data_IF_524530013717
#
_entry.id   IF_524530013717
#
_cell.length_a   1.000
_cell.length_b   1.000
_cell.length_c   1.000
_cell.angle_alpha   90.00
_cell.angle_beta   90.00
_cell.angle_gamma   90.00
#
_symmetry.space_group_name_H-M   'P 1'
#
loop_
_entity.id
_entity.type
_entity.pdbx_description
1 polymer ?
#
# COMPACT_ATOMS: atom_id res chain seq x y z
N UNK A 1 12.05 4.88 -26.43
CA UNK A 1 10.74 4.60 -26.24
C UNK A 1 10.78 5.91 -24.67
N UNK A 2 9.79 6.96 -24.89
CA UNK A 2 10.57 7.93 -23.52
C UNK A 2 9.67 7.36 -22.74
N UNK A 3 9.92 6.76 -21.55
CA UNK A 3 9.35 6.50 -20.36
C UNK A 3 8.43 7.83 -19.84
N UNK A 4 7.11 8.09 -20.24
CA UNK A 4 6.37 8.86 -19.67
C UNK A 4 6.19 8.53 -18.47
N UNK A 5 6.96 9.39 -17.69
CA UNK A 5 7.09 9.44 -15.94
C UNK A 5 5.31 10.12 -15.89
N UNK A 6 4.34 9.52 -14.98
CA UNK A 6 2.90 9.82 -14.52
C UNK A 6 3.76 10.84 -13.45
N UNK A 7 2.88 12.42 -13.71
CA UNK A 7 2.95 13.26 -12.79
C UNK A 7 1.58 12.90 -11.99
N UNK A 8 2.23 12.80 -10.78
CA UNK A 8 1.91 12.10 -9.35
C UNK A 8 1.21 13.34 -9.29
N UNK A 9 -0.36 13.43 -8.30
CA UNK A 9 -1.34 14.59 -8.13
C UNK A 9 -1.84 14.44 -6.68
N UNK A 10 -0.84 15.26 -6.01
CA UNK A 10 -1.48 15.05 -4.20
C UNK A 10 -3.07 15.70 -3.77
N UNK A 11 -3.66 14.99 -3.20
CA UNK A 11 -5.09 15.20 -2.82
C UNK A 11 -5.35 16.71 -2.04
N UNK A 12 -4.46 16.72 -1.42
CA UNK A 12 -3.73 18.14 -0.53
C UNK A 12 -2.39 18.41 -1.12
N UNK A 13 -2.77 19.73 -0.69
CA UNK A 13 -1.35 20.50 -0.60
C UNK A 13 -0.45 20.55 0.52
N UNK A 14 -0.80 20.03 1.71
CA UNK A 14 -0.59 20.08 3.24
C UNK A 14 0.00 18.73 3.14
N UNK A 15 1.37 18.52 3.19
CA UNK A 15 1.99 17.70 3.82
C UNK A 15 0.88 16.83 5.24
N UNK A 16 0.91 18.08 6.08
CA UNK A 16 0.49 17.58 6.86
C UNK A 16 -1.18 16.91 7.05
N UNK A 17 -1.63 17.10 6.15
CA UNK A 17 -2.55 15.99 5.56
C UNK A 17 -2.55 14.35 5.65
N UNK A 18 -1.23 14.18 5.00
CA UNK A 18 -0.28 13.06 5.14
C UNK A 18 -0.20 12.02 6.17
N UNK A 19 0.02 12.60 7.27
CA UNK A 19 0.46 12.54 8.88
C UNK A 19 -0.33 11.51 9.56
N UNK A 20 -1.43 12.45 9.01
CA UNK A 20 -2.89 12.06 9.99
C UNK A 20 -3.28 10.80 10.35
N UNK A 21 -3.30 10.19 11.93
CA UNK A 21 -3.94 9.01 12.39
C UNK A 21 -5.34 9.00 11.73
N UNK A 22 -5.79 7.37 11.35
CA UNK A 22 -7.22 7.24 11.29
C UNK A 22 -7.49 5.66 12.08
N UNK A 23 -8.39 5.35 11.94
CA UNK A 23 -9.23 3.85 12.66
C UNK A 23 -8.12 3.21 11.84
N UNK A 24 -7.87 2.78 10.62
CA UNK A 24 -6.91 1.85 9.58
C UNK A 24 -6.18 2.39 9.88
N UNK A 25 -5.14 3.39 9.74
CA UNK A 25 -4.00 3.92 9.73
C UNK A 25 -3.99 3.92 11.39
N UNK A 26 -3.63 3.71 12.36
CA UNK A 26 -3.62 3.97 13.54
C UNK A 26 -2.03 3.57 14.51
N UNK A 27 -1.66 4.36 14.09
CA UNK A 27 -0.12 4.57 14.61
C UNK A 27 0.23 4.24 15.63
N UNK A 28 -0.69 4.89 16.68
CA UNK A 28 -0.57 5.48 17.83
C UNK A 28 -1.17 4.02 18.47
N UNK A 29 -1.50 2.76 18.35
CA UNK A 29 -1.93 1.44 18.64
C UNK A 29 -0.36 1.19 19.43
N UNK A 30 -0.25 0.57 20.92
CA UNK A 30 0.60 0.07 21.63
C UNK A 30 1.86 -0.40 20.30
N UNK A 31 0.74 -1.77 20.14
CA UNK A 31 1.47 -2.87 19.28
C UNK A 31 2.66 -2.04 18.01
N UNK A 32 1.84 -1.06 17.12
CA UNK A 32 2.07 -0.59 16.33
C UNK A 32 3.55 0.28 16.76
N UNK A 33 3.73 1.08 18.04
CA UNK A 33 4.17 2.16 18.35
C UNK A 33 5.54 0.60 18.86
N UNK A 34 5.00 -0.27 19.35
CA UNK A 34 6.14 -1.26 19.91
C UNK A 34 7.45 -1.70 18.76
N UNK A 35 6.56 -2.17 17.83
CA UNK A 35 7.56 -2.47 16.47
C UNK A 35 8.35 -1.42 15.93
N UNK A 36 7.87 -0.16 15.69
CA UNK A 36 8.46 0.85 15.62
C UNK A 36 9.64 0.99 15.68
N UNK A 37 9.30 1.32 17.07
CA UNK A 37 10.57 1.61 18.33
C UNK A 37 11.88 0.16 17.73
N UNK A 38 11.56 -1.10 17.19
CA UNK A 38 12.59 -1.77 16.60
C UNK A 38 12.72 -1.53 15.36
N UNK A 39 12.15 -1.23 14.39
CA UNK A 39 12.42 -0.56 12.69
C UNK A 39 13.16 0.80 12.84
N UNK A 40 12.93 1.91 13.56
CA UNK A 40 13.34 3.05 13.87
C UNK A 40 14.21 3.29 14.73
N UNK A 41 14.99 4.33 14.49
CA UNK A 41 16.01 5.08 15.36
C UNK A 41 16.17 6.81 14.71
N UNK A 42 16.74 7.35 15.69
CA UNK A 42 16.95 8.96 15.47
C UNK A 42 18.04 8.89 14.64
N UNK A 43 19.18 8.58 14.26
CA UNK A 43 19.86 8.34 13.28
C UNK A 43 19.30 8.28 11.63
N UNK A 44 17.82 7.83 11.40
CA UNK A 44 17.58 7.33 10.34
C UNK A 44 17.18 8.64 9.52
N UNK A 45 17.44 8.78 8.12
CA UNK A 45 16.68 9.87 6.80
C UNK A 45 15.43 9.40 6.86
N UNK A 46 15.14 10.13 5.74
CA UNK A 46 13.40 10.09 5.63
C UNK A 46 13.76 8.76 4.67
N UNK A 47 14.35 8.49 3.65
CA UNK A 47 14.53 7.54 3.01
C UNK A 47 14.86 6.24 3.40
N UNK A 48 16.09 6.00 4.49
CA UNK A 48 16.30 5.08 5.26
C UNK A 48 14.76 4.29 6.12
N UNK A 49 14.02 5.30 6.78
CA UNK A 49 12.62 5.06 7.37
C UNK A 49 11.57 4.46 6.48
N UNK A 50 11.86 4.93 5.05
CA UNK A 50 10.75 4.50 4.11
C UNK A 50 11.59 2.98 3.44
N UNK A 51 12.53 3.22 3.38
CA UNK A 51 13.38 1.83 2.80
C UNK A 51 12.95 0.42 4.39
N UNK A 52 13.21 0.59 5.08
CA UNK A 52 13.09 -0.18 6.10
C UNK A 52 11.68 -0.78 6.23
N UNK A 53 10.51 0.76 6.73
CA UNK A 53 9.28 -0.06 6.74
C UNK A 53 8.62 -0.74 5.03
N UNK A 54 8.84 -0.02 4.19
CA UNK A 54 8.37 -0.54 2.88
C UNK A 54 9.24 -2.65 2.50
N UNK A 55 10.51 -2.64 3.58
CA UNK A 55 10.78 -4.01 3.16
C UNK A 55 10.49 -5.21 4.04
N UNK A 56 10.20 -4.10 5.52
CA UNK A 56 9.09 -5.11 6.63
C UNK A 56 7.85 -5.63 6.48
N UNK A 57 7.14 -4.78 5.41
CA UNK A 57 5.73 -4.81 5.38
C UNK A 57 6.09 -5.85 3.86
N UNK A 58 6.41 -5.77 3.27
CA UNK A 58 6.77 -6.34 2.06
C UNK A 58 7.07 -7.78 2.28
N UNK A 59 7.86 -8.12 2.87
CA UNK A 59 8.64 -9.54 3.57
C UNK A 59 8.48 -10.20 4.63
N UNK A 60 7.52 -9.31 5.44
CA UNK A 60 7.38 -9.58 7.03
C UNK A 60 6.02 -10.35 7.09
N UNK A 61 5.52 -9.88 6.02
CA UNK A 61 3.57 -9.50 6.41
C UNK A 61 3.10 -10.50 4.78
N UNK A 62 2.32 -11.46 5.24
CA UNK A 62 2.09 -12.61 3.94
C UNK A 62 0.99 -11.47 3.16
N UNK A 63 0.96 -11.98 1.68
CA UNK A 63 0.40 -11.44 1.23
C UNK A 63 -0.88 -13.21 1.36
N UNK A 64 -2.33 -12.70 1.46
CA UNK A 64 -3.46 -13.68 2.09
C UNK A 64 -3.78 -14.39 0.85
N UNK A 65 -3.44 -13.88 -0.45
CA UNK A 65 -3.52 -14.63 -1.42
C UNK A 65 -2.67 -15.98 -2.20
N UNK A 66 -1.77 -14.99 -1.69
CA UNK A 66 -0.05 -15.78 -1.95
C UNK A 66 0.15 -17.15 -1.15
N UNK A 67 -0.17 -17.22 0.21
CA UNK A 67 -0.44 -17.78 0.72
C UNK A 67 -1.81 -18.80 0.64
N UNK A 68 -2.79 -18.24 0.06
CA UNK A 68 -3.88 -18.99 0.14
C UNK A 68 -4.82 -18.82 1.93
N UNK A 69 -4.46 -17.80 2.55
CA UNK A 69 -5.39 -17.46 3.77
C UNK A 69 -5.82 -17.16 3.49
N UNK A 70 -6.95 -17.50 4.49
CA UNK A 70 -8.62 -16.80 4.77
C UNK A 70 -8.71 -16.01 5.68
N UNK A 71 -7.55 -15.49 5.85
CA UNK A 71 -8.05 -14.41 7.13
C UNK A 71 -7.99 -12.54 6.52
N UNK A 72 -9.20 -12.28 6.55
CA UNK A 72 -9.30 -11.01 6.31
C UNK A 72 -8.68 -9.33 7.42
N UNK A 73 -7.29 -8.91 7.16
CA UNK A 73 -7.38 -7.88 8.16
C UNK A 73 -7.41 -6.63 7.29
N UNK A 74 -7.87 -5.74 8.05
CA UNK A 74 -8.21 -4.36 7.99
C UNK A 74 -7.35 -3.31 8.50
N UNK A 75 -7.11 -2.98 10.02
CA UNK A 75 -6.46 -2.26 10.74
C UNK A 75 -5.22 -2.52 10.42
N UNK A 76 -4.28 -1.45 10.73
CA UNK A 76 -2.92 -1.62 10.82
C UNK A 76 -2.41 -2.72 12.06
N UNK A 77 -3.14 -2.23 12.88
CA UNK A 77 -2.60 -2.93 14.44
C UNK A 77 -3.06 -4.50 13.84
N UNK A 78 -4.05 -4.72 13.34
CA UNK A 78 -4.69 -6.27 13.07
C UNK A 78 -3.62 -6.81 11.93
N UNK A 79 -3.13 -5.92 10.88
CA UNK A 79 -2.42 -6.73 10.17
C UNK A 79 -0.52 -6.83 10.63
N UNK A 80 -0.62 -5.95 11.36
CA UNK A 80 0.74 -6.38 12.16
C UNK A 80 0.28 -7.62 12.94
N UNK A 81 -0.07 -7.66 13.85
CA UNK A 81 -1.02 -9.04 14.62
C UNK A 81 -0.42 -10.07 13.85
N UNK A 82 -1.37 -10.36 12.83
CA UNK A 82 -1.62 -11.17 11.84
C UNK A 82 -0.64 -11.75 11.52
N UNK A 83 -0.09 -11.14 10.79
CA UNK A 83 1.26 -10.68 9.96
C UNK A 83 0.91 -11.23 8.62
N UNK A 84 -0.70 -11.05 8.20
CA UNK A 84 -1.22 -11.36 6.62
C UNK A 84 -1.97 -10.54 6.26
N UNK A 85 -2.31 -10.07 4.83
CA UNK A 85 -3.17 -9.00 4.59
C UNK A 85 -2.75 -9.02 2.97
N UNK A 86 -3.71 -8.68 2.93
CA UNK A 86 -4.09 -8.47 0.61
C UNK A 86 -3.28 -6.64 0.74
N UNK A 87 -3.05 -6.36 -0.26
CA UNK A 87 -2.52 -5.11 -0.72
C UNK A 87 -2.79 -4.16 -0.03
N UNK A 88 -4.65 -3.67 0.17
CA UNK A 88 -5.46 -2.86 0.83
C UNK A 88 -4.60 -2.82 2.30
N UNK A 89 -5.08 -3.93 3.25
CA UNK A 89 -4.66 -3.64 4.79
C UNK A 89 -3.08 -3.30 4.67
N UNK A 90 -2.23 -4.37 3.70
CA UNK A 90 -0.70 -4.03 3.92
C UNK A 90 -0.16 -2.45 3.64
N UNK A 91 -0.56 -1.65 2.78
CA UNK A 91 -0.97 0.04 2.76
C UNK A 91 -1.44 0.77 4.18
N UNK A 92 -2.13 -0.03 4.75
CA UNK A 92 -2.85 0.77 6.42
C UNK A 92 -1.44 0.43 7.10
N UNK A 93 -0.79 -0.61 7.12
CA UNK A 93 0.17 -0.94 7.95
C UNK A 93 1.70 0.01 7.50
N UNK A 94 1.90 -0.28 5.84
CA UNK A 94 3.08 1.28 5.75
C UNK A 94 3.02 2.17 6.08
N UNK A 95 1.27 3.16 5.53
CA UNK A 95 1.00 4.41 6.28
C UNK A 95 1.44 4.78 7.19
N UNK A 96 0.89 3.55 8.23
CA UNK A 96 0.67 3.52 9.88
C UNK A 96 2.30 4.08 9.92
N UNK A 97 3.05 2.79 10.18
CA UNK A 97 4.80 2.88 10.26
C UNK A 97 5.07 4.63 9.82
N UNK A 98 4.85 5.16 8.58
CA UNK A 98 6.01 6.00 8.13
C UNK A 98 5.05 7.19 8.46
N UNK A 99 4.04 7.66 8.48
CA UNK A 99 2.87 8.57 9.64
C UNK A 99 3.84 8.43 10.85
N UNK A 100 3.44 7.72 11.61
CA UNK A 100 3.81 7.57 12.93
C UNK A 100 5.30 8.12 13.11
N UNK A 101 6.33 7.65 12.28
CA UNK A 101 7.86 8.39 11.80
C UNK A 101 7.81 9.66 11.59
N UNK A 102 6.79 10.26 11.48
CA UNK A 102 6.87 11.52 10.24
C UNK A 102 7.46 12.01 9.07
N UNK A 103 6.87 10.68 8.31
CA UNK A 103 6.71 10.58 6.63
C UNK A 103 5.40 10.93 6.02
N UNK A 104 5.13 11.91 5.47
CA UNK A 104 3.70 12.28 4.80
C UNK A 104 3.94 10.58 3.90
N UNK A 105 2.81 10.19 3.95
CA UNK A 105 2.56 8.82 3.17
C UNK A 105 1.15 8.56 2.97
N UNK A 106 0.55 8.63 1.58
CA UNK A 106 -0.56 8.69 1.01
C UNK A 106 -0.91 7.55 0.06
N UNK A 107 -2.16 7.34 -0.17
CA UNK A 107 -2.73 6.13 -0.55
C UNK A 107 -2.46 6.63 -1.97
N UNK A 108 -2.46 5.19 -3.22
CA UNK A 108 -2.27 5.13 -4.62
C UNK A 108 -2.92 3.99 -4.55
N UNK A 109 -3.93 4.62 -6.34
CA UNK A 109 -4.17 2.89 -6.77
C UNK A 109 -3.81 2.88 -8.25
N UNK A 110 -4.29 1.80 -8.71
CA UNK A 110 -4.20 0.87 -10.15
C UNK A 110 -5.81 0.34 -10.26
N UNK A 111 -6.10 0.73 -11.30
CA UNK A 111 -7.05 -0.99 -11.56
C UNK A 111 -6.71 -1.95 -12.60
N UNK A 112 -6.37 -3.25 -12.04
CA UNK A 112 -5.69 -4.18 -12.73
C UNK A 112 -6.62 -5.08 -12.88
N UNK A 113 -6.41 -6.02 -13.86
CA UNK A 113 -7.28 -7.80 -14.29
C UNK A 113 -6.60 -8.48 -13.07
N UNK A 114 -7.84 -8.72 -12.33
CA UNK A 114 -7.73 -10.16 -11.34
C UNK A 114 -6.92 -11.26 -11.51
N UNK A 115 -7.14 -11.92 -12.49
CA UNK A 115 -6.79 -13.33 -12.97
C UNK A 115 -5.87 -13.38 -13.93
N UNK A 116 -5.43 -12.24 -14.59
CA UNK A 116 -4.36 -12.71 -16.25
C UNK A 116 -5.37 -12.26 -17.20
N UNK A 117 -6.65 -12.41 -17.41
CA UNK A 117 -7.33 -12.04 -18.01
C UNK A 117 -8.47 -11.25 -18.14
N UNK A 118 -9.14 -10.42 -19.51
CA UNK A 118 -10.19 -9.35 -18.85
C UNK A 118 -11.43 -9.87 -18.58
N UNK A 119 -11.94 -11.11 -19.30
CA UNK A 119 -13.01 -11.72 -18.94
C UNK A 119 -13.29 -12.27 -17.56
N UNK A 120 -12.23 -12.00 -16.71
CA UNK A 120 -11.90 -12.39 -15.07
C UNK A 120 -12.52 -11.04 -13.88
N UNK A 121 -12.51 -10.15 -14.80
CA UNK A 121 -12.88 -9.37 -14.14
C UNK A 121 -11.44 -8.23 -13.62
N UNK A 122 -11.60 -7.05 -12.75
CA UNK A 122 -10.66 -5.99 -12.66
C UNK A 122 -11.22 -5.74 -10.97
N UNK A 123 -9.95 -5.10 -10.17
CA UNK A 123 -9.71 -5.30 -9.26
C UNK A 123 -8.99 -3.79 -8.77
N UNK A 124 -9.64 -2.69 -7.89
CA UNK A 124 -8.05 -1.68 -7.14
C UNK A 124 -7.30 -2.58 -7.12
N UNK A 125 -5.41 -2.12 -6.77
CA UNK A 125 -4.73 -2.24 -6.32
C UNK A 125 -4.05 -1.52 -5.42
N UNK A 126 -3.98 -1.21 -3.93
CA UNK A 126 -3.67 -0.31 -3.30
C UNK A 126 -1.96 -0.48 -3.41
N UNK A 127 -1.45 0.60 -3.78
CA UNK A 127 -0.05 0.98 -2.87
C UNK A 127 0.32 2.33 -2.36
N UNK A 128 1.37 2.85 -2.01
CA UNK A 128 1.47 4.08 -1.31
C UNK A 128 2.40 5.19 -1.84
N UNK A 129 2.08 6.48 -2.03
CA UNK A 129 2.87 7.56 -2.14
C UNK A 129 3.52 8.20 -0.78
N UNK A 130 4.70 8.01 -0.69
CA UNK A 130 6.01 8.98 0.11
C UNK A 130 6.53 9.75 -0.02
N UNK A 131 5.87 10.95 0.47
CA UNK A 131 6.71 12.24 0.21
C UNK A 131 8.29 12.06 1.41
N UNK A 132 9.34 12.15 0.19
CA UNK A 132 10.60 12.10 0.74
C UNK A 132 11.15 13.71 0.50
N UNK A 133 10.95 14.50 2.03
CA UNK A 133 11.80 15.23 2.21
C UNK A 133 13.04 16.25 1.55
N UNK A 134 13.72 14.75 1.76
CA UNK A 134 15.58 15.15 1.86
C UNK A 134 15.38 15.05 -0.28
N UNK A 135 14.38 14.62 -0.57
CA UNK A 135 14.68 14.61 -2.30
C UNK A 135 13.39 16.01 -2.78
N UNK A 136 12.58 16.65 -1.51
CA UNK A 136 11.58 17.00 -1.81
C UNK A 136 10.45 17.01 -3.32
N UNK A 137 10.06 15.35 -3.47
CA UNK A 137 9.32 14.83 -3.89
C UNK A 137 8.68 13.59 -3.21
N UNK A 138 7.13 12.99 -4.13
CA UNK A 138 6.93 12.17 -4.06
C UNK A 138 7.51 11.03 -5.09
N UNK A 139 7.57 9.92 -4.14
CA UNK A 139 8.10 8.44 -4.93
C UNK A 139 6.56 7.72 -4.66
N UNK A 140 6.14 6.85 -5.39
CA UNK A 140 5.59 5.36 -4.89
C UNK A 140 6.04 4.72 -4.69
N UNK A 141 5.72 3.74 -3.67
CA UNK A 141 6.36 2.26 -3.45
C UNK A 141 5.03 0.89 -3.11
N UNK A 142 5.11 -0.14 -3.52
CA UNK A 142 4.27 -1.32 -3.54
C UNK A 142 4.74 -2.28 -2.58
N UNK A 143 4.24 -2.25 -1.51
CA UNK A 143 4.79 -3.71 -0.37
C UNK A 143 4.00 -4.50 -0.59
N UNK A 144 3.08 -4.99 -1.28
CA UNK A 144 2.06 -5.78 -1.26
C UNK A 144 2.68 -7.34 -1.53
N UNK A 145 4.21 -7.80 -1.57
CA UNK A 145 4.94 -8.86 -1.05
C UNK A 145 5.26 -9.25 -2.64
N UNK A 146 6.33 -10.26 -3.08
CA UNK A 146 6.65 -10.92 -3.61
C UNK A 146 7.07 -12.08 -3.70
N UNK A 147 6.27 -12.39 -5.10
CA UNK A 147 6.47 -14.23 -5.45
C UNK A 147 6.52 -14.54 -6.95
N UNK A 148 6.95 -15.50 -6.97
CA UNK A 148 6.88 -16.11 -8.60
C UNK A 148 6.60 -15.48 -9.10
N UNK A 149 6.65 -14.63 -10.38
CA UNK A 149 6.13 -13.50 -11.07
C UNK A 149 5.88 -12.62 -10.76
N UNK A 150 6.22 -11.73 -9.50
CA UNK A 150 5.80 -10.55 -9.24
C UNK A 150 7.00 -10.01 -8.12
N UNK A 151 7.72 -8.90 -8.34
CA UNK A 151 9.00 -8.42 -7.45
C UNK A 151 8.29 -6.85 -7.44
N UNK A 152 8.62 -6.61 -6.65
CA UNK A 152 8.47 -5.04 -6.13
C UNK A 152 9.97 -4.68 -5.60
N UNK A 153 10.42 -3.62 -5.41
CA UNK A 153 11.76 -3.54 -5.08
C UNK A 153 10.98 -1.85 -4.51
N UNK A 154 11.78 -1.48 -3.20
CA UNK A 154 12.22 0.05 -3.34
C UNK A 154 13.58 0.85 -3.90
N UNK A 155 12.94 1.84 -4.68
CA UNK A 155 13.51 2.33 -5.81
C UNK A 155 13.28 3.89 -5.92
N UNK A 156 14.24 4.90 -6.19
CA UNK A 156 14.12 6.22 -6.13
C UNK A 156 14.00 6.70 -7.51
N UNK A 157 14.93 5.87 -8.61
CA UNK A 157 15.04 6.60 -9.95
C UNK A 157 14.04 6.57 -10.77
N UNK A 158 13.51 4.83 -10.76
CA UNK A 158 12.19 4.27 -10.77
C UNK A 158 11.20 3.32 -10.54
N UNK A 159 10.40 3.65 -10.96
CA UNK A 159 8.91 2.60 -10.32
C UNK A 159 9.47 1.19 -10.23
N UNK A 160 9.35 0.59 -9.19
CA UNK A 160 9.66 -1.08 -9.20
C UNK A 160 8.16 -1.62 -8.38
N UNK A 161 6.79 -1.62 -9.11
CA UNK A 161 5.92 -2.25 -8.40
C UNK A 161 5.13 -3.42 -9.11
N UNK A 162 4.66 -3.68 -8.11
CA UNK A 162 4.27 -5.68 -8.66
C UNK A 162 3.76 -5.73 -9.50
N UNK A 163 3.17 -4.55 -10.05
CA UNK A 163 2.23 -4.93 -11.54
C UNK A 163 2.76 -3.54 -12.26
N UNK A 164 2.91 -3.89 -13.82
CA UNK A 164 2.78 -2.93 -14.89
C UNK A 164 1.15 -2.77 -15.00
N UNK A 165 0.63 -1.70 -15.58
CA UNK A 165 -0.53 -1.29 -16.07
C UNK A 165 -0.42 -1.52 -17.61
N UNK A 166 -1.64 -2.28 -18.02
CA UNK A 166 -1.75 -2.54 -19.61
C UNK A 166 -2.75 -1.79 -19.71
N UNK A 167 -2.14 -0.65 -20.32
CA UNK A 167 -3.47 0.48 -21.06
C UNK A 167 -4.86 -0.13 -22.14
N UNK A 168 -3.91 -0.80 -22.93
CA UNK A 168 -4.95 -2.00 -24.07
C UNK A 168 -5.66 -2.69 -23.42
N UNK A 169 -5.85 -3.54 -22.22
CA UNK A 169 -6.68 -3.95 -21.60
C UNK A 169 -7.27 -3.24 -20.40
N UNK A 170 -7.95 -1.77 -20.66
CA UNK A 170 -8.40 -0.82 -19.97
C UNK A 170 -7.71 -1.09 -18.38
N UNK A 171 -6.85 -1.66 -18.11
CA UNK A 171 -6.22 -1.01 -16.94
C UNK A 171 -5.76 0.37 -16.62
N UNK A 172 -5.83 0.90 -15.39
CA UNK A 172 -5.86 2.05 -15.19
C UNK A 172 -4.69 2.47 -14.37
N UNK A 173 -3.63 3.07 -14.53
CA UNK A 173 -2.64 3.85 -13.25
C UNK A 173 -3.56 5.12 -12.91
N UNK A 174 -3.60 5.63 -11.59
CA UNK A 174 -4.66 6.61 -10.91
C UNK A 174 -3.43 7.49 -10.35
N UNK A 175 -3.47 9.04 -11.01
CA UNK A 175 -2.19 9.83 -10.22
C UNK A 175 -2.08 10.33 -9.12
N UNK A 176 -3.25 10.41 -8.52
CA UNK A 176 -3.90 10.75 -7.32
C UNK A 176 -3.19 10.30 -6.15
N UNK A 177 -2.86 10.92 -5.59
CA UNK A 177 -2.05 10.33 -4.68
C UNK A 177 -3.30 10.95 -2.98
N UNK A 178 -4.22 10.38 -2.29
CA UNK A 178 -5.35 10.56 -1.26
C UNK A 178 -4.39 10.39 0.07
N UNK A 179 -4.96 11.23 0.71
CA UNK A 179 -4.85 11.69 2.08
C UNK A 179 -5.21 10.67 3.32
N UNK A 180 -6.33 9.58 2.49
CA UNK A 180 -6.88 8.44 3.60
C UNK A 180 -7.01 7.73 2.34
N UNK A 181 -7.40 5.93 3.23
CA UNK A 181 -7.64 5.35 1.94
C UNK A 181 -8.87 5.49 1.26
N UNK A 182 -9.53 4.90 0.34
CA UNK A 182 -10.67 4.84 -0.62
C UNK A 182 -11.19 3.74 0.39
N UNK A 183 -12.90 4.36 0.50
CA UNK A 183 -13.30 3.81 1.45
C UNK A 183 -14.09 2.07 0.98
N UNK A 184 -13.92 2.22 -0.79
CA UNK A 184 -14.40 0.70 -0.31
C UNK A 184 -13.39 0.12 -0.59
N UNK A 185 -12.59 0.17 -0.54
CA UNK A 185 -11.17 -0.37 0.00
C UNK A 185 -11.57 -0.92 0.95
N UNK A 186 -11.95 -0.27 2.05
CA UNK A 186 -11.72 -0.64 3.50
C UNK A 186 -13.23 -1.16 4.14
N UNK A 187 -14.47 -0.70 2.92
CA UNK A 187 -15.52 -1.17 3.50
C UNK A 187 -15.48 -3.16 3.32
N UNK A 188 -14.82 -3.24 1.93
CA UNK A 188 -14.46 -4.51 1.43
C UNK A 188 -13.77 -5.73 2.42
N UNK A 189 -12.93 -5.00 3.36
CA UNK A 189 -12.09 -5.39 4.33
C UNK A 189 -12.98 -6.04 5.41
N UNK A 190 -13.69 -4.83 5.81
CA UNK A 190 -14.72 -4.68 7.06
C UNK A 190 -15.72 -5.85 6.87
N UNK A 191 -16.57 -5.97 5.63
CA UNK A 191 -17.54 -6.77 5.23
C UNK A 191 -17.32 -7.96 5.02
N UNK A 192 -16.17 -8.55 5.23
CA UNK A 192 -15.78 -10.29 4.80
C UNK A 192 -14.82 -10.45 5.89
N UNK A 193 -15.31 -11.70 6.22
CA UNK A 193 -13.82 -12.60 7.14
C UNK A 193 -13.58 -13.94 6.28
N UNK A 194 -13.67 -14.24 4.97
CA UNK A 194 -12.81 -14.98 4.30
C UNK A 194 -12.39 -13.94 3.13
N UNK A 195 -10.75 -14.13 3.61
CA UNK A 195 -10.05 -12.98 2.43
C UNK A 195 -10.03 -14.21 0.99
N UNK A 196 -10.04 -15.57 0.62
CA UNK A 196 -10.28 -16.21 -0.61
C UNK A 196 -11.79 -15.95 -1.24
N UNK A 197 -12.58 -16.00 -0.11
CA UNK A 197 -14.34 -15.43 -0.85
C UNK A 197 -13.93 -14.22 -1.21
N UNK A 198 -13.74 -13.23 -0.50
CA UNK A 198 -13.58 -11.59 -1.00
C UNK A 198 -12.48 -11.30 -2.40
N UNK A 199 -11.44 -12.26 -2.48
CA UNK A 199 -10.75 -11.91 -3.53
C UNK A 199 -11.35 -12.61 -4.60
N UNK A 200 -12.24 -13.38 -4.98
CA UNK A 200 -13.22 -14.23 -5.68
C UNK A 200 -14.28 -13.30 -6.55
N UNK A 201 -14.96 -12.30 -5.65
CA UNK A 201 -16.25 -12.22 -5.48
C UNK A 201 -16.53 -10.86 -4.97
N UNK A 202 -15.74 -9.96 -4.02
CA UNK A 202 -16.02 -8.63 -3.52
C UNK A 202 -14.80 -7.61 -3.50
N UNK A 203 -13.58 -7.35 -4.15
CA UNK A 203 -12.89 -6.35 -4.48
C UNK A 203 -13.68 -5.65 -5.47
N UNK A 204 -13.59 -4.38 -5.00
CA UNK A 204 -13.93 -3.28 -5.74
C UNK A 204 -13.34 -3.09 -6.90
N UNK A 205 -13.87 -2.55 -7.94
CA UNK A 205 -13.11 -2.76 -9.56
C UNK A 205 -12.77 -1.33 -9.27
N UNK A 206 -13.80 0.13 -9.12
CA UNK A 206 -12.84 1.16 -9.39
C UNK A 206 -13.27 2.44 -8.06
N UNK A 207 -12.52 3.22 -7.73
CA UNK A 207 -12.02 4.61 -7.26
C UNK A 207 -13.81 4.56 -6.65
#
# INVERSE_FOLDING_TARGET
MLFKYMKLMPESEDLQDYLKESKVVNYSHPLIKEVAKKLFNNEQTDIEKVKVAFQFVRDEVSHSWDIQGTRVTCTADDVLKHKEGICYAKSNLLAAFLRGEGVPTGFCYQRLMIFDTPDKGYSLHTLNGVFLNSLNRWVRIDARGNKLGVQAEFSLDEEKLAFSVQEDFDEKDYPTIYTQPNDKTIATLQANTNAIVMYKHHLPEYL
#
